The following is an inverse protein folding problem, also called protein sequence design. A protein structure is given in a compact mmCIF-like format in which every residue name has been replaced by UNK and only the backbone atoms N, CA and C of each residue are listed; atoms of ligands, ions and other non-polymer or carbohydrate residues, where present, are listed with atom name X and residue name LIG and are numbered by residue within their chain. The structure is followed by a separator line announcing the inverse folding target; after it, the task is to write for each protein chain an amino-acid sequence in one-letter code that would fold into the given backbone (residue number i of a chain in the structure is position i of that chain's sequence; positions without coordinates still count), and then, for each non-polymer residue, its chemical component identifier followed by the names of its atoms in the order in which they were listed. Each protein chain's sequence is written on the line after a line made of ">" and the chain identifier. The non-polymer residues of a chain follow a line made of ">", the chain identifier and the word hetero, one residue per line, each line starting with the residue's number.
data_IF_157548119441
#
_entry.id   IF_157548119441
#
_cell.length_a   1.000
_cell.length_b   1.000
_cell.length_c   1.000
_cell.angle_alpha   90.00
_cell.angle_beta   90.00
_cell.angle_gamma   90.00
#
_symmetry.space_group_name_H-M   'P 1'
#
loop_
_entity.id
_entity.type
_entity.pdbx_description
1 polymer ?
#
# COMPACT_ATOMS: atom_id res chain seq x y z
N UNK A 1 -19.80 -39.39 32.71
CA UNK A 1 -19.97 -40.18 31.27
C UNK A 1 -19.25 -39.53 29.78
N UNK A 2 -19.63 -38.06 30.03
CA UNK A 2 -19.14 -37.00 29.06
C UNK A 2 -17.41 -37.35 29.21
N UNK A 3 -16.83 -37.03 30.19
CA UNK A 3 -15.46 -36.66 30.45
C UNK A 3 -14.40 -38.44 30.40
N UNK A 4 -15.15 -39.49 30.69
CA UNK A 4 -14.68 -40.92 30.31
C UNK A 4 -14.95 -40.79 28.36
N UNK A 5 -15.63 -40.34 27.99
CA UNK A 5 -15.80 -40.51 26.64
C UNK A 5 -14.91 -39.95 26.04
N UNK A 6 -14.57 -38.30 26.15
CA UNK A 6 -13.69 -37.88 25.90
C UNK A 6 -12.32 -38.26 26.34
N UNK A 7 -11.83 -39.18 27.33
CA UNK A 7 -10.47 -39.65 27.82
C UNK A 7 -10.37 -40.97 26.80
N UNK A 8 -11.46 -41.53 26.41
CA UNK A 8 -11.49 -42.83 25.52
C UNK A 8 -10.92 -42.52 23.96
N UNK A 9 -11.58 -41.33 23.72
CA UNK A 9 -11.78 -40.53 22.67
C UNK A 9 -10.46 -40.11 22.52
N UNK A 10 -9.91 -39.40 23.19
CA UNK A 10 -8.14 -39.27 23.03
C UNK A 10 -6.98 -40.12 22.77
N UNK A 11 -7.50 -41.30 23.66
CA UNK A 11 -6.81 -42.72 23.73
C UNK A 11 -6.61 -43.02 22.81
N UNK A 12 -8.33 -43.36 22.14
CA UNK A 12 -8.50 -43.76 20.22
C UNK A 12 -7.62 -43.44 19.16
N UNK A 13 -7.37 -41.83 19.60
CA UNK A 13 -6.91 -40.85 18.10
C UNK A 13 -4.90 -40.98 18.57
N UNK A 14 -4.59 -41.48 19.93
CA UNK A 14 -3.03 -41.46 19.96
C UNK A 14 -2.85 -43.51 19.62
N UNK A 15 -3.38 -44.22 19.40
CA UNK A 15 -3.32 -45.08 18.81
C UNK A 15 -3.14 -44.94 17.15
N UNK A 16 -4.55 -44.95 16.81
CA UNK A 16 -4.52 -44.15 15.15
C UNK A 16 -3.42 -43.53 14.87
N UNK A 17 -2.77 -42.24 15.72
CA UNK A 17 -1.77 -41.35 15.04
C UNK A 17 -0.74 -42.35 15.15
N UNK A 18 -0.20 -43.14 16.09
CA UNK A 18 0.62 -44.32 16.22
C UNK A 18 0.85 -45.50 15.13
N UNK A 19 -0.41 -45.94 14.44
CA UNK A 19 -0.40 -46.65 13.68
C UNK A 19 -0.20 -45.84 12.14
N UNK A 20 -0.63 -45.53 12.03
CA UNK A 20 -0.41 -43.91 10.80
C UNK A 20 0.46 -44.10 10.67
N UNK A 21 1.38 -43.68 11.62
CA UNK A 21 2.83 -43.77 12.19
C UNK A 21 4.10 -44.88 11.49
N UNK A 22 3.34 -46.28 11.62
CA UNK A 22 4.07 -47.43 11.42
C UNK A 22 3.62 -47.90 10.53
N UNK A 23 2.43 -47.42 9.62
CA UNK A 23 2.29 -47.60 8.46
C UNK A 23 3.09 -46.21 7.25
N UNK A 24 3.27 -45.67 7.97
CA UNK A 24 4.09 -44.56 6.87
C UNK A 24 5.36 -45.10 7.07
N UNK A 25 5.62 -45.69 8.12
CA UNK A 25 7.26 -46.21 8.35
C UNK A 25 7.83 -47.47 7.31
N UNK A 26 6.08 -48.45 7.42
CA UNK A 26 6.20 -49.42 6.04
C UNK A 26 6.01 -49.04 4.77
N UNK A 27 5.70 -48.08 4.71
CA UNK A 27 5.72 -47.22 3.69
C UNK A 27 6.89 -46.87 2.55
N UNK A 28 7.21 -46.29 3.73
CA UNK A 28 8.92 -45.54 3.62
C UNK A 28 9.88 -47.56 3.42
N UNK A 29 9.90 -48.10 3.86
CA UNK A 29 10.79 -49.47 3.58
C UNK A 29 10.51 -49.96 2.60
N UNK A 30 8.80 -50.03 1.66
CA UNK A 30 8.53 -50.69 0.79
C UNK A 30 9.01 -49.55 -0.49
N UNK A 31 9.48 -48.10 0.01
CA UNK A 31 9.41 -47.58 -1.20
C UNK A 31 11.38 -47.89 -1.37
N UNK A 32 12.28 -47.83 -0.48
CA UNK A 32 13.52 -48.27 -0.37
C UNK A 32 13.79 -49.70 -0.61
N UNK A 33 12.91 -50.31 -0.85
CA UNK A 33 12.75 -51.92 -1.27
C UNK A 33 12.44 -51.53 -3.01
N UNK A 34 11.92 -50.89 -3.23
CA UNK A 34 11.26 -50.82 -4.52
C UNK A 34 12.04 -50.05 -5.51
N UNK A 35 13.35 -49.14 -4.52
CA UNK A 35 13.92 -48.35 -5.01
C UNK A 35 15.15 -48.77 -5.77
N UNK A 36 15.45 -50.10 -4.45
CA UNK A 36 16.61 -50.81 -5.15
C UNK A 36 16.31 -51.75 -6.11
N UNK A 37 15.04 -52.31 -5.75
CA UNK A 37 14.77 -53.16 -6.97
C UNK A 37 14.72 -52.59 -8.76
N UNK A 38 13.92 -50.93 -8.50
CA UNK A 38 14.08 -50.24 -9.48
C UNK A 38 15.50 -50.21 -10.37
N UNK A 39 16.64 -49.94 -9.67
CA UNK A 39 17.60 -49.75 -9.80
C UNK A 39 18.39 -51.04 -10.31
N UNK A 40 17.92 -52.28 -10.35
CA UNK A 40 18.66 -53.06 -11.16
C UNK A 40 18.51 -53.16 -11.89
N UNK A 41 19.05 -53.01 -13.63
CA UNK A 41 19.55 -53.31 -14.73
C UNK A 41 18.45 -53.66 -15.67
N UNK A 42 17.90 -55.13 -14.80
CA UNK A 42 16.81 -56.13 -15.67
C UNK A 42 15.55 -55.51 -15.41
N UNK A 43 15.22 -54.64 -14.50
CA UNK A 43 13.76 -54.02 -14.38
C UNK A 43 13.43 -52.72 -14.77
N UNK A 44 14.13 -52.01 -16.08
CA UNK A 44 13.82 -51.12 -16.11
C UNK A 44 12.68 -50.58 -17.19
N UNK A 45 12.58 -52.04 -17.67
CA UNK A 45 10.75 -51.91 -18.80
C UNK A 45 9.55 -52.34 -17.45
N UNK A 46 10.02 -52.44 -16.50
CA UNK A 46 8.55 -52.62 -15.65
C UNK A 46 8.13 -51.18 -14.87
N UNK A 47 6.94 -50.90 -15.12
CA UNK A 47 6.05 -49.51 -14.45
C UNK A 47 6.09 -49.52 -13.44
N UNK A 48 7.14 -48.23 -12.34
CA UNK A 48 7.24 -48.19 -11.39
C UNK A 48 5.91 -47.97 -10.22
N UNK A 49 6.05 -48.98 -9.55
CA UNK A 49 4.71 -48.66 -8.43
C UNK A 49 4.68 -47.91 -7.87
N UNK A 50 5.36 -46.50 -8.08
CA UNK A 50 4.88 -44.81 -7.89
C UNK A 50 6.00 -44.12 -8.68
N UNK A 51 4.98 -43.67 -9.08
CA UNK A 51 5.65 -42.43 -10.82
C UNK A 51 5.47 -41.34 -9.92
N UNK A 52 6.21 -40.35 -10.46
CA UNK A 52 6.84 -38.97 -10.49
C UNK A 52 6.37 -38.41 -11.50
N UNK A 53 4.86 -37.76 -11.35
CA UNK A 53 4.15 -36.93 -12.57
C UNK A 53 5.23 -35.61 -12.10
N UNK A 54 6.09 -34.85 -13.79
CA UNK A 54 6.72 -33.96 -13.74
C UNK A 54 6.41 -33.36 -14.80
N UNK A 55 5.62 -31.94 -14.66
CA UNK A 55 5.86 -31.02 -15.61
C UNK A 55 6.57 -30.16 -15.85
N UNK A 56 7.52 -29.84 -17.03
CA UNK A 56 8.75 -28.98 -17.66
C UNK A 56 8.17 -27.84 -18.14
N UNK A 57 8.38 -26.52 -17.45
CA UNK A 57 7.45 -25.30 -17.90
C UNK A 57 8.43 -25.09 -18.86
N UNK A 58 8.89 -25.07 -19.80
CA UNK A 58 10.14 -24.73 -20.53
C UNK A 58 9.97 -22.86 -20.99
N UNK A 59 9.23 -22.54 -20.50
CA UNK A 59 8.97 -20.78 -21.46
C UNK A 59 9.18 -20.15 -19.76
N UNK A 60 9.47 -20.60 -18.63
CA UNK A 60 9.28 -19.88 -16.98
C UNK A 60 10.70 -20.45 -16.77
N UNK A 61 12.03 -19.95 -16.45
CA UNK A 61 12.98 -20.14 -16.18
C UNK A 61 13.15 -19.74 -14.84
N UNK A 62 14.06 -19.84 -13.97
CA UNK A 62 14.44 -19.22 -12.38
C UNK A 62 15.95 -19.38 -12.66
N UNK A 63 16.33 -18.96 -11.69
CA UNK A 63 17.80 -19.01 -11.40
C UNK A 63 17.78 -19.75 -9.98
N UNK A 64 18.82 -20.69 -10.59
CA UNK A 64 19.29 -21.82 -9.48
C UNK A 64 21.06 -21.67 -9.30
N UNK A 65 21.33 -21.03 -7.76
CA UNK A 65 23.13 -21.15 -8.30
C UNK A 65 23.80 -20.56 -9.64
N UNK A 66 23.30 -19.40 -9.97
CA UNK A 66 23.52 -18.62 -11.35
C UNK A 66 23.60 -19.31 -12.37
N UNK A 67 22.60 -20.09 -12.60
CA UNK A 67 22.02 -20.86 -13.54
C UNK A 67 20.92 -20.97 -14.03
N UNK A 68 20.48 -20.38 -14.89
CA UNK A 68 18.92 -20.29 -15.49
C UNK A 68 18.48 -21.82 -16.06
N UNK A 69 17.67 -22.56 -15.62
CA UNK A 69 17.04 -23.71 -15.31
C UNK A 69 15.15 -23.97 -15.81
N UNK A 70 14.89 -24.78 -16.74
CA UNK A 70 13.41 -24.62 -16.57
C UNK A 70 12.65 -24.79 -15.47
N UNK A 71 11.69 -23.89 -14.98
CA UNK A 71 10.65 -24.49 -13.78
C UNK A 71 10.42 -25.82 -14.32
N UNK A 72 10.01 -26.67 -13.37
CA UNK A 72 9.65 -28.23 -13.00
C UNK A 72 8.74 -28.46 -11.86
N UNK A 73 7.41 -28.72 -12.05
CA UNK A 73 6.42 -28.75 -11.05
C UNK A 73 5.89 -30.22 -11.27
N UNK A 74 5.97 -30.75 -9.84
CA UNK A 74 5.90 -32.65 -9.62
C UNK A 74 4.45 -32.40 -8.65
N UNK A 75 3.61 -31.52 -8.78
CA UNK A 75 2.43 -31.41 -7.72
C UNK A 75 1.51 -32.30 -8.43
N UNK A 76 1.23 -32.78 -9.44
CA UNK A 76 0.02 -33.99 -10.51
C UNK A 76 0.65 -35.39 -10.07
N UNK A 77 1.61 -34.97 -9.27
CA UNK A 77 2.45 -36.53 -8.73
C UNK A 77 1.44 -36.84 -7.52
N UNK A 78 0.65 -36.07 -6.48
CA UNK A 78 0.06 -36.52 -5.37
C UNK A 78 -1.87 -35.91 -5.93
N UNK A 79 -1.54 -35.04 -6.99
CA UNK A 79 -2.69 -34.05 -7.02
C UNK A 79 -3.47 -34.55 -8.67
N UNK A 80 -3.98 -36.05 -8.50
CA UNK A 80 -3.94 -37.10 -9.69
C UNK A 80 -5.51 -36.75 -10.23
N UNK A 81 -6.38 -35.66 -9.81
CA UNK A 81 -7.71 -35.56 -10.16
C UNK A 81 -7.51 -34.21 -10.73
N UNK A 82 -6.43 -33.00 -10.59
CA UNK A 82 -6.84 -31.90 -10.72
C UNK A 82 -7.28 -31.70 -11.71
N UNK A 83 -6.92 -32.67 -12.84
CA UNK A 83 -7.41 -31.89 -14.50
C UNK A 83 -8.62 -32.71 -15.00
N UNK A 84 -9.32 -33.38 -14.03
CA UNK A 84 -10.48 -34.26 -14.15
C UNK A 84 -11.87 -33.78 -13.07
N UNK A 85 -12.79 -33.21 -14.53
CA UNK A 85 -13.82 -32.69 -13.96
C UNK A 85 -14.60 -34.25 -12.72
N UNK A 86 -14.64 -34.73 -12.84
CA UNK A 86 -15.29 -36.14 -12.26
C UNK A 86 -15.14 -36.10 -11.02
N UNK A 87 -13.60 -35.36 -10.09
CA UNK A 87 -12.98 -35.24 -9.46
C UNK A 87 -13.81 -34.32 -8.31
N UNK A 88 -14.63 -33.07 -8.65
CA UNK A 88 -15.11 -32.03 -8.06
C UNK A 88 -15.65 -32.17 -6.74
N UNK A 89 -15.91 -33.29 -6.25
CA UNK A 89 -16.24 -33.65 -4.88
C UNK A 89 -15.51 -34.85 -4.38
N UNK A 90 -14.34 -34.89 -5.01
CA UNK A 90 -13.29 -35.59 -3.80
C UNK A 90 -12.70 -34.63 -2.85
N UNK A 91 -11.98 -35.40 -2.02
CA UNK A 91 -11.04 -34.84 -0.72
C UNK A 91 -9.84 -34.56 -1.22
N UNK A 92 -9.21 -33.32 -0.87
CA UNK A 92 -7.95 -33.32 -1.40
C UNK A 92 -7.08 -34.24 -0.32
N UNK A 93 -6.07 -34.51 -1.85
CA UNK A 93 -5.14 -34.08 -2.91
C UNK A 93 -5.77 -34.52 -3.97
N UNK A 94 -7.02 -34.98 -4.32
CA UNK A 94 -7.73 -35.75 -5.43
C UNK A 94 -8.65 -34.23 -6.21
N UNK A 95 -8.90 -33.37 -5.30
CA UNK A 95 -10.21 -32.54 -6.26
C UNK A 95 -10.04 -31.87 -7.37
N UNK A 96 -10.97 -31.50 -8.32
CA UNK A 96 -10.63 -31.23 -9.35
C UNK A 96 -9.94 -29.40 -9.05
N UNK A 97 -9.17 -28.72 -10.53
CA UNK A 97 -9.02 -27.94 -9.83
C UNK A 97 -10.26 -26.81 -10.25
N UNK A 98 -11.03 -25.47 -9.20
CA UNK A 98 -11.74 -24.58 -9.59
C UNK A 98 -11.17 -24.18 -10.93
N UNK A 99 -12.41 -23.50 -11.87
CA UNK A 99 -11.97 -23.15 -13.25
C UNK A 99 -11.10 -23.85 -14.32
N UNK A 100 -11.72 -25.26 -14.85
CA UNK A 100 -10.76 -25.75 -15.63
C UNK A 100 -11.12 -25.06 -17.19
N UNK A 101 -11.83 -24.43 -17.26
CA UNK A 101 -12.13 -23.37 -18.50
C UNK A 101 -11.00 -22.32 -18.59
N UNK A 102 -10.74 -21.64 -17.26
CA UNK A 102 -9.62 -20.61 -17.32
C UNK A 102 -8.06 -21.04 -17.16
N UNK A 103 -7.79 -22.54 -16.30
CA UNK A 103 -6.78 -23.00 -15.84
C UNK A 103 -6.71 -24.43 -16.12
N UNK A 104 -5.43 -24.99 -16.32
CA UNK A 104 -4.86 -26.22 -16.49
C UNK A 104 -5.21 -27.20 -17.68
N UNK A 105 -6.15 -26.98 -18.59
CA UNK A 105 -6.13 -27.76 -19.61
C UNK A 105 -5.79 -27.22 -20.65
N UNK A 106 -5.23 -27.92 -21.62
CA UNK A 106 -4.64 -27.34 -23.26
C UNK A 106 -5.65 -26.64 -23.92
N UNK A 107 -6.71 -26.60 -23.89
CA UNK A 107 -7.52 -25.24 -24.18
C UNK A 107 -8.05 -23.98 -23.38
N UNK A 108 -7.53 -24.21 -22.15
CA UNK A 108 -7.36 -23.42 -21.35
C UNK A 108 -6.43 -22.12 -21.66
N UNK A 109 -7.16 -21.00 -21.26
CA UNK A 109 -5.48 -19.38 -21.30
C UNK A 109 -4.42 -19.88 -20.77
N UNK A 110 -4.66 -20.83 -19.48
CA UNK A 110 -3.61 -20.90 -18.54
C UNK A 110 -2.88 -22.70 -18.88
N UNK A 111 -2.84 -23.34 -19.76
CA UNK A 111 -1.96 -24.66 -19.83
C UNK A 111 -1.31 -25.14 -18.67
N UNK A 112 -1.30 -25.85 -18.29
CA UNK A 112 -0.41 -27.10 -17.39
C UNK A 112 1.13 -26.68 -18.11
N UNK A 113 0.99 -27.49 -19.21
CA UNK A 113 2.57 -27.34 -19.69
C UNK A 113 3.03 -26.07 -20.18
N UNK A 114 2.31 -24.93 -20.29
CA UNK A 114 2.88 -23.39 -20.55
C UNK A 114 3.33 -22.93 -19.05
N UNK A 115 2.72 -23.02 -18.31
CA UNK A 115 2.63 -22.34 -16.57
C UNK A 115 3.32 -22.82 -15.46
N UNK A 116 2.66 -24.26 -15.76
CA UNK A 116 3.03 -24.98 -14.16
C UNK A 116 2.10 -24.23 -13.08
N UNK A 117 2.22 -25.41 -11.88
CA UNK A 117 1.48 -24.77 -11.07
C UNK A 117 1.96 -23.79 -10.24
N UNK A 118 3.46 -23.67 -9.79
CA UNK A 118 3.78 -23.07 -8.79
C UNK A 118 4.24 -21.59 -9.21
N UNK A 119 3.75 -21.19 -10.56
CA UNK A 119 3.64 -19.93 -11.24
C UNK A 119 2.57 -19.23 -10.59
N UNK A 120 1.50 -19.66 -10.16
CA UNK A 120 0.53 -19.17 -9.60
C UNK A 120 0.41 -19.06 -8.04
N UNK A 121 0.82 -20.55 -7.69
CA UNK A 121 0.63 -21.10 -6.01
C UNK A 121 1.86 -20.98 -5.22
N UNK A 122 3.14 -20.64 -6.05
CA UNK A 122 4.39 -20.76 -5.43
C UNK A 122 4.74 -21.85 -5.21
N UNK A 123 5.43 -22.11 -3.80
CA UNK A 123 5.58 -23.37 -3.54
C UNK A 123 6.87 -23.60 -4.22
N UNK A 124 7.59 -25.05 -3.78
CA UNK A 124 8.63 -25.64 -4.17
C UNK A 124 8.53 -27.14 -5.47
N UNK A 125 8.16 -26.58 -6.87
CA UNK A 125 7.37 -27.50 -7.75
C UNK A 125 8.13 -28.77 -7.57
N UNK A 126 9.40 -28.74 -7.73
CA UNK A 126 10.49 -30.00 -6.87
C UNK A 126 10.53 -30.78 -5.75
N UNK A 127 9.60 -30.55 -5.17
CA UNK A 127 8.99 -31.14 -3.97
C UNK A 127 8.36 -32.93 -4.19
N UNK A 128 8.59 -33.94 -2.83
CA UNK A 128 7.72 -34.96 -3.62
C UNK A 128 7.24 -35.39 -2.16
N UNK A 129 6.93 -34.35 -1.17
CA UNK A 129 6.05 -35.08 0.16
C UNK A 129 5.21 -33.18 0.13
N UNK A 130 4.06 -33.47 1.20
CA UNK A 130 3.78 -32.42 1.28
C UNK A 130 4.27 -31.58 2.14
N UNK A 131 5.30 -31.55 3.04
CA UNK A 131 6.11 -30.37 3.67
C UNK A 131 7.38 -29.71 3.01
N UNK A 132 7.85 -30.38 1.77
CA UNK A 132 9.14 -30.22 0.97
C UNK A 132 8.47 -29.73 -0.38
N UNK A 133 7.05 -30.03 -0.48
CA UNK A 133 6.44 -28.78 -1.42
C UNK A 133 5.52 -27.66 -0.89
N UNK A 134 6.34 -27.18 0.13
CA UNK A 134 6.18 -25.84 1.16
C UNK A 134 4.77 -25.54 1.46
N UNK A 135 3.48 -26.64 1.65
CA UNK A 135 2.47 -26.27 1.68
C UNK A 135 2.69 -25.51 2.70
N UNK A 136 1.13 -24.19 2.85
CA UNK A 136 1.15 -23.01 3.90
C UNK A 136 -0.09 -23.11 4.18
N UNK A 137 -0.53 -23.61 5.65
CA UNK A 137 -1.79 -23.13 6.19
C UNK A 137 -2.72 -22.18 5.61
N UNK A 138 -4.31 -22.41 5.53
CA UNK A 138 -4.54 -21.16 5.41
C UNK A 138 -5.13 -20.34 6.70
N UNK A 139 -5.38 -21.02 7.63
CA UNK A 139 -5.84 -20.54 8.96
C UNK A 139 -4.85 -21.47 10.08
N UNK A 140 -5.18 -20.97 11.40
CA UNK A 140 -4.12 -21.47 12.63
C UNK A 140 -4.80 -22.96 12.65
N UNK A 141 -5.87 -23.09 12.72
CA UNK A 141 -6.72 -24.67 12.68
C UNK A 141 -5.99 -25.70 11.61
N UNK A 142 -6.14 -25.23 10.41
CA UNK A 142 -5.16 -25.99 9.15
C UNK A 142 -3.87 -26.27 9.87
N UNK A 143 -3.09 -25.47 10.17
CA UNK A 143 -1.50 -25.48 10.83
C UNK A 143 -1.33 -26.43 11.87
N UNK A 144 -2.54 -26.67 12.92
CA UNK A 144 -2.59 -27.41 14.26
C UNK A 144 -3.05 -28.83 13.62
N UNK A 145 -3.75 -29.21 12.88
CA UNK A 145 -4.47 -30.47 12.14
C UNK A 145 -3.36 -31.01 11.49
N UNK A 146 -2.56 -30.15 10.63
CA UNK A 146 -0.99 -30.30 9.52
C UNK A 146 -0.55 -30.91 9.79
N UNK A 147 0.22 -30.42 11.42
CA UNK A 147 1.13 -30.87 12.29
C UNK A 147 1.08 -32.29 12.85
N UNK A 148 0.00 -32.78 13.01
CA UNK A 148 -0.50 -34.07 13.52
C UNK A 148 -0.60 -35.10 12.50
N UNK A 149 -1.51 -34.68 11.13
CA UNK A 149 -2.07 -35.48 9.93
C UNK A 149 -0.34 -35.66 9.25
N UNK A 150 0.38 -34.49 8.53
CA UNK A 150 1.59 -34.57 8.06
C UNK A 150 2.83 -34.48 8.17
N UNK A 151 3.16 -34.29 9.79
CA UNK A 151 4.24 -33.85 10.50
C UNK A 151 4.88 -32.40 9.99
N UNK A 152 3.69 -31.74 9.15
CA UNK A 152 3.77 -30.35 8.89
C UNK A 152 4.63 -29.16 9.84
N UNK A 153 5.91 -29.11 8.72
CA UNK A 153 6.83 -28.02 9.34
C UNK A 153 6.90 -27.04 8.76
N UNK A 154 7.38 -25.50 8.99
CA UNK A 154 7.75 -24.35 8.00
C UNK A 154 9.13 -24.91 7.78
N UNK A 155 9.26 -24.95 6.16
CA UNK A 155 10.99 -25.04 5.40
C UNK A 155 11.51 -23.37 5.55
N UNK A 156 12.28 -23.54 6.72
CA UNK A 156 13.28 -22.22 6.77
C UNK A 156 14.04 -21.53 5.93
N UNK A 157 14.38 -22.13 5.21
CA UNK A 157 15.51 -22.25 3.83
C UNK A 157 14.61 -21.83 2.73
N UNK A 158 13.51 -22.12 2.28
CA UNK A 158 12.75 -22.18 1.12
C UNK A 158 12.17 -20.47 1.16
N UNK A 159 12.21 -19.47 0.71
CA UNK A 159 12.18 -18.22 0.39
C UNK A 159 10.77 -17.81 0.09
N UNK A 160 10.34 -18.64 -1.09
CA UNK A 160 9.08 -18.58 -1.43
C UNK A 160 7.56 -19.91 -1.33
N UNK A 161 7.39 -19.85 0.06
CA UNK A 161 6.78 -21.40 0.11
C UNK A 161 5.22 -21.01 -0.69
N UNK A 162 4.66 -22.41 -0.26
CA UNK A 162 3.16 -22.20 -1.43
C UNK A 162 2.26 -20.89 -0.79
N UNK A 163 1.49 -20.11 -1.55
CA UNK A 163 0.54 -19.41 -1.45
C UNK A 163 -0.63 -19.78 -0.67
N UNK A 164 -0.76 -19.80 0.52
CA UNK A 164 -2.43 -20.05 1.59
C UNK A 164 -3.18 -19.37 0.17
N UNK A 165 -4.28 -20.30 -0.06
CA UNK A 165 -5.38 -20.57 -1.18
C UNK A 165 -6.28 -19.11 -1.75
N UNK A 166 -6.45 -18.54 -0.35
CA UNK A 166 -7.44 -17.26 -0.16
C UNK A 166 -6.41 -16.06 -0.82
N UNK A 167 -5.03 -16.46 -0.69
CA UNK A 167 -3.92 -15.36 -1.73
C UNK A 167 -3.65 -15.79 -2.88
N UNK A 168 -3.91 -16.56 -3.60
CA UNK A 168 -3.35 -17.60 -4.72
C UNK A 168 -3.64 -16.06 -6.26
N UNK A 169 -4.95 -15.47 -6.21
CA UNK A 169 -5.40 -14.60 -7.30
C UNK A 169 -4.09 -13.71 -6.98
N UNK A 170 -3.37 -13.18 -5.82
CA UNK A 170 -2.43 -12.11 -6.15
C UNK A 170 -1.75 -12.34 -7.18
N UNK A 171 -1.32 -13.76 -7.09
CA UNK A 171 -0.06 -13.85 -8.24
C UNK A 171 -0.53 -13.43 -9.88
N UNK A 172 -1.77 -13.53 -9.92
CA UNK A 172 -2.43 -12.80 -11.01
C UNK A 172 -1.63 -11.55 -11.82
N UNK A 173 -1.18 -10.88 -10.47
CA UNK A 173 -0.84 -9.61 -10.67
C UNK A 173 0.73 -9.47 -11.68
N UNK A 174 1.42 -10.46 -11.69
CA UNK A 174 2.55 -10.99 -11.73
C UNK A 174 2.75 -10.66 -13.19
N UNK A 175 2.29 -11.24 -14.17
CA UNK A 175 1.87 -10.67 -15.60
C UNK A 175 0.62 -10.21 -15.90
N UNK A 176 -0.47 -9.91 -15.05
CA UNK A 176 -1.33 -9.11 -15.86
C UNK A 176 -2.10 -7.91 -14.80
N UNK A 177 -0.64 -7.29 -14.72
CA UNK A 177 -0.25 -5.82 -13.70
C UNK A 177 -1.24 -4.58 -14.27
N UNK A 178 -1.38 -4.80 -15.49
CA UNK A 178 -2.18 -3.43 -16.80
C UNK A 178 -3.69 -4.12 -16.63
N UNK A 179 -3.98 -4.72 -16.42
CA UNK A 179 -5.75 -5.04 -16.14
C UNK A 179 -5.97 -5.00 -15.00
N UNK A 180 -7.68 -4.27 -15.31
CA UNK A 180 -8.44 -4.37 -13.95
C UNK A 180 -9.33 -5.14 -13.62
N UNK A 181 -9.43 -5.62 -14.77
CA UNK A 181 -11.26 -6.77 -14.53
C UNK A 181 -10.23 -8.34 -15.46
N UNK A 182 -9.66 -8.75 -14.41
CA UNK A 182 -9.52 -10.51 -14.82
C UNK A 182 -10.70 -11.60 -14.41
N UNK A 183 -11.09 -12.23 -15.37
CA UNK A 183 -11.82 -13.30 -15.34
C UNK A 183 -11.19 -14.39 -14.12
N UNK A 184 -11.76 -15.01 -13.12
CA UNK A 184 -10.98 -15.76 -12.24
C UNK A 184 -10.51 -14.76 -11.29
N UNK A 185 -10.37 -13.51 -11.40
CA UNK A 185 -9.44 -12.54 -10.21
C UNK A 185 -10.51 -11.89 -9.51
N UNK A 186 -11.12 -12.11 -9.44
CA UNK A 186 -12.83 -11.19 -8.51
C UNK A 186 -11.67 -10.54 -6.90
N UNK A 187 -10.99 -11.33 -6.29
CA UNK A 187 -10.46 -11.08 -5.35
C UNK A 187 -9.68 -10.10 -5.61
N UNK A 188 -8.74 -10.20 -6.68
CA UNK A 188 -7.31 -9.02 -7.04
C UNK A 188 -8.31 -8.09 -7.54
N UNK A 189 -9.45 -7.81 -8.53
CA UNK A 189 -10.08 -7.19 -9.00
C UNK A 189 -10.79 -6.19 -7.89
N UNK A 190 -11.39 -7.07 -6.54
CA UNK A 190 -11.78 -6.07 -5.76
C UNK A 190 -10.60 -5.26 -4.88
N UNK A 191 -9.59 -6.01 -4.88
CA UNK A 191 -8.09 -5.39 -3.95
C UNK A 191 -7.65 -4.20 -5.08
N UNK A 192 -7.72 -4.14 -6.05
CA UNK A 192 -7.19 -2.95 -7.04
C UNK A 192 -8.34 -1.94 -7.05
N UNK A 193 -9.39 -2.37 -7.05
CA UNK A 193 -10.39 -1.47 -6.99
C UNK A 193 -10.34 -0.52 -5.99
N UNK A 194 -10.05 -1.31 -4.82
CA UNK A 194 -10.37 -0.76 -3.24
C UNK A 194 -8.84 0.21 -3.21
N UNK A 195 -7.65 -0.23 -3.72
CA UNK A 195 -6.37 0.64 -3.80
C UNK A 195 -6.91 1.39 -4.32
N UNK A 196 -7.55 1.94 -5.76
CA UNK A 196 -7.59 3.07 -6.38
C UNK A 196 -8.52 3.94 -5.61
N UNK A 197 -9.74 3.36 -5.21
CA UNK A 197 -10.72 3.97 -4.25
C UNK A 197 -10.49 4.77 -2.87
N UNK A 198 -9.57 3.95 -2.44
CA UNK A 198 -8.84 4.35 -1.36
C UNK A 198 -7.90 5.15 -1.44
N UNK A 199 -7.16 5.42 -2.70
CA UNK A 199 -6.30 6.71 -2.67
C UNK A 199 -4.67 5.96 -2.11
N UNK A 200 -4.39 4.50 -2.18
CA UNK A 200 -3.42 4.13 -1.54
C UNK A 200 -1.97 4.74 -1.82
N UNK A 201 -2.26 4.89 -3.44
CA UNK A 201 -0.81 5.16 -4.13
C UNK A 201 -0.40 6.69 -3.73
N UNK A 202 -1.59 7.59 -3.16
CA UNK A 202 -1.25 8.59 -2.83
C UNK A 202 -0.20 9.19 -1.59
N UNK A 203 0.09 7.61 -0.76
CA UNK A 203 1.06 7.87 0.42
C UNK A 203 1.79 6.76 -0.09
N UNK A 204 1.89 5.39 -0.06
CA UNK A 204 1.91 4.33 -0.93
C UNK A 204 2.71 4.28 -2.11
N UNK A 205 4.47 4.45 -2.25
CA UNK A 205 4.66 4.00 -3.42
C UNK A 205 4.87 2.44 -4.07
N UNK A 206 4.33 1.63 -5.18
CA UNK A 206 4.42 0.68 -5.90
C UNK A 206 4.97 1.00 -6.89
N UNK A 207 6.14 -0.18 -6.92
CA UNK A 207 7.03 -0.26 -8.21
C UNK A 207 6.33 -0.44 -9.70
N UNK A 208 4.94 -1.06 -9.21
CA UNK A 208 3.98 -1.74 -10.14
C UNK A 208 2.86 -0.72 -10.87
N UNK A 209 2.92 -0.10 -10.33
CA UNK A 209 2.34 1.61 -10.56
C UNK A 209 3.05 3.01 -10.64
N UNK A 210 4.12 2.36 -11.45
CA UNK A 210 4.38 4.30 -11.61
C UNK A 210 4.36 5.45 -12.49
N UNK A 211 3.33 5.00 -13.16
CA UNK A 211 2.62 6.52 -14.11
C UNK A 211 1.36 6.77 -13.39
N UNK A 212 0.70 6.67 -11.79
CA UNK A 212 0.09 6.78 -10.72
C UNK A 212 0.42 8.13 -10.20
N UNK A 213 -0.23 9.14 -10.73
CA UNK A 213 0.09 10.71 -10.25
C UNK A 213 -0.70 10.64 -8.40
N UNK A 214 0.38 11.00 -7.81
CA UNK A 214 -0.35 11.02 -6.27
C UNK A 214 -1.34 12.11 -6.05
N UNK A 215 -1.82 11.30 -5.41
CA UNK A 215 -3.41 12.67 -4.70
C UNK A 215 -2.84 13.56 -4.20
N UNK A 216 -1.90 13.71 -3.21
CA UNK A 216 -1.20 14.54 -2.79
C UNK A 216 -0.39 15.81 -3.75
N UNK A 217 -0.44 17.03 -3.41
CA UNK A 217 0.63 18.07 -3.78
C UNK A 217 2.40 17.20 -3.96
N UNK A 218 3.06 17.47 -4.53
CA UNK A 218 4.47 17.95 -4.12
C UNK A 218 4.73 18.69 -3.17
N UNK A 219 5.71 18.49 -2.00
CA UNK A 219 5.76 19.03 -0.65
C UNK A 219 7.22 19.07 -0.47
N UNK A 220 8.08 19.28 -1.71
CA UNK A 220 9.41 20.04 -1.86
C UNK A 220 9.91 21.08 -1.62
N UNK A 221 8.74 22.16 -2.49
CA UNK A 221 8.90 23.41 -2.05
C UNK A 221 7.65 24.42 -1.81
N UNK A 222 6.61 23.38 -0.81
CA UNK A 222 5.56 24.19 0.03
C UNK A 222 6.33 25.05 0.61
N UNK A 223 7.10 25.63 1.21
CA UNK A 223 7.55 26.63 1.60
C UNK A 223 8.01 28.08 1.04
N UNK A 224 7.51 27.67 0.01
CA UNK A 224 7.18 28.97 -1.10
C UNK A 224 6.00 29.32 -1.02
N UNK A 225 4.86 28.40 -1.32
CA UNK A 225 3.81 28.76 -1.47
C UNK A 225 3.20 28.64 -0.33
N UNK A 226 2.96 28.14 0.67
CA UNK A 226 2.19 28.10 1.69
C UNK A 226 2.23 28.84 2.93
N UNK A 227 1.33 29.45 3.42
CA UNK A 227 1.80 30.11 4.76
C UNK A 227 1.99 29.17 6.20
N UNK A 228 2.50 29.08 7.02
CA UNK A 228 3.73 28.04 8.26
C UNK A 228 2.07 27.88 8.75
N UNK A 229 1.46 28.92 9.27
CA UNK A 229 0.62 28.23 10.05
C UNK A 229 -0.80 28.23 9.72
N UNK A 230 -1.06 28.38 8.57
CA UNK A 230 -2.00 27.65 7.74
C UNK A 230 -1.44 26.22 7.54
N UNK A 231 -0.07 25.78 7.04
CA UNK A 231 -0.12 24.04 7.13
C UNK A 231 -0.28 23.36 8.55
N UNK A 232 0.00 24.14 9.70
CA UNK A 232 0.29 23.35 10.73
C UNK A 232 -1.64 22.95 11.12
N UNK A 233 -2.21 24.10 10.90
CA UNK A 233 -3.97 24.34 11.16
C UNK A 233 -4.49 23.03 10.27
N UNK A 234 -4.14 22.76 8.92
CA UNK A 234 -4.38 22.43 7.60
C UNK A 234 -3.95 20.78 8.40
N UNK A 235 -2.99 20.18 8.47
CA UNK A 235 -2.10 19.16 9.13
C UNK A 235 -3.09 19.08 10.51
N UNK A 236 -3.48 19.64 11.22
CA UNK A 236 -4.10 19.34 12.56
C UNK A 236 -5.34 18.86 12.23
N UNK A 237 -6.45 19.50 10.99
CA UNK A 237 -7.98 18.89 10.75
C UNK A 237 -7.89 19.99 9.62
N UNK A 238 -7.40 18.78 8.11
CA UNK A 238 -7.75 19.18 7.00
C UNK A 238 -9.35 19.58 6.33
N UNK A 239 -10.52 19.09 7.34
CA UNK A 239 -11.18 19.23 6.89
C UNK A 239 -12.01 20.47 7.62
N UNK A 240 -11.99 21.12 8.47
CA UNK A 240 -11.75 22.72 8.65
C UNK A 240 -11.34 23.14 7.78
N UNK A 241 -10.70 23.72 7.09
CA UNK A 241 -10.31 24.33 6.03
C UNK A 241 -10.69 23.36 4.57
N UNK A 242 -11.18 22.28 4.30
CA UNK A 242 -12.13 22.25 3.31
C UNK A 242 -12.75 21.05 3.63
N UNK A 243 -13.96 20.60 3.78
CA UNK A 243 -14.88 19.20 4.22
C UNK A 243 -14.82 18.21 3.60
N UNK A 244 -14.62 18.43 1.96
CA UNK A 244 -14.26 17.03 1.26
C UNK A 244 -12.58 16.82 0.79
N UNK A 245 -12.13 17.36 1.66
CA UNK A 245 -10.60 16.68 1.44
C UNK A 245 -10.34 15.94 1.21
N UNK A 246 -9.47 15.09 -0.02
CA UNK A 246 -8.68 13.64 0.29
C UNK A 246 -7.35 13.63 1.56
N UNK A 247 -7.12 14.65 2.38
CA UNK A 247 -6.04 14.23 2.90
C UNK A 247 -6.65 13.25 3.86
N UNK A 248 -6.17 12.20 4.48
CA UNK A 248 -6.66 11.55 5.65
C UNK A 248 -6.49 12.59 6.67
N UNK A 249 -7.68 12.61 8.14
CA UNK A 249 -7.36 13.50 9.52
C UNK A 249 -6.22 12.23 9.87
N UNK A 250 -5.15 12.80 9.93
CA UNK A 250 -4.57 12.00 10.90
C UNK A 250 -4.44 12.13 12.67
N UNK A 251 -5.00 13.16 12.70
CA UNK A 251 -4.53 13.46 14.01
C UNK A 251 -6.17 13.77 14.81
N UNK A 252 -6.11 14.29 16.16
CA UNK A 252 -7.55 14.40 16.86
C UNK A 252 -8.72 13.12 16.56
N UNK A 253 -8.35 11.70 15.97
CA UNK A 253 -9.45 10.75 16.31
C UNK A 253 -10.04 10.83 17.39
N UNK A 254 -11.23 10.11 17.60
CA UNK A 254 -11.75 10.14 18.94
C UNK A 254 -10.82 8.96 19.72
N UNK A 255 -9.88 7.80 19.27
CA UNK A 255 -9.23 7.43 20.09
C UNK A 255 -7.76 8.22 20.64
N UNK A 256 -7.65 9.24 20.12
CA UNK A 256 -6.28 9.91 19.89
C UNK A 256 -6.95 11.11 21.56
N UNK A 257 -8.09 10.96 22.13
CA UNK A 257 -8.07 12.21 22.78
C UNK A 257 -7.86 11.99 24.81
N UNK A 258 -6.80 11.10 24.66
CA UNK A 258 -5.86 11.05 25.92
C UNK A 258 -5.39 12.53 25.96
N UNK A 259 -5.35 12.83 27.07
CA UNK A 259 -4.56 14.40 26.89
C UNK A 259 -2.66 14.23 26.67
N UNK A 260 -2.13 12.79 27.04
CA UNK A 260 -0.88 12.59 26.57
C UNK A 260 -0.32 12.37 24.83
N UNK A 261 -1.38 11.69 24.40
CA UNK A 261 -1.53 11.68 22.78
C UNK A 261 -1.65 12.73 22.29
N UNK A 262 -2.50 13.79 22.99
CA UNK A 262 -2.87 15.27 22.48
C UNK A 262 -1.52 15.89 22.41
N UNK A 263 -0.96 15.86 23.70
CA UNK A 263 0.21 16.57 23.87
C UNK A 263 1.39 15.83 22.57
N UNK A 264 1.53 15.07 22.52
CA UNK A 264 3.04 14.67 21.72
C UNK A 264 2.17 14.56 20.18
N UNK A 265 0.66 14.73 19.85
CA UNK A 265 0.21 15.09 18.48
C UNK A 265 0.59 16.07 18.32
N UNK A 266 0.58 16.75 18.92
CA UNK A 266 0.78 18.79 19.10
C UNK A 266 2.14 18.69 18.50
N UNK A 267 3.26 18.57 18.82
CA UNK A 267 4.81 18.06 19.17
C UNK A 267 5.18 17.86 17.54
N UNK A 268 4.06 16.65 17.06
CA UNK A 268 4.41 15.91 15.75
C UNK A 268 4.01 16.75 14.68
N UNK A 269 2.65 17.91 15.18
CA UNK A 269 1.89 18.67 13.90
C UNK A 269 3.12 20.00 13.55
N UNK A 270 3.47 20.30 15.13
CA UNK A 270 4.45 21.42 14.98
C UNK A 270 6.11 20.83 14.23
N UNK A 271 6.61 19.84 14.56
CA UNK A 271 7.77 19.16 13.46
C UNK A 271 7.65 18.82 12.12
N UNK A 272 6.21 18.27 12.07
CA UNK A 272 5.61 18.04 10.26
C UNK A 272 6.37 19.55 9.78
N UNK A 273 5.56 20.63 10.43
CA UNK A 273 5.49 22.00 9.63
C UNK A 273 6.94 22.58 9.68
N UNK A 274 7.72 22.51 11.13
CA UNK A 274 9.24 23.02 10.55
C UNK A 274 9.74 22.25 9.99
N UNK A 275 9.75 20.66 9.50
CA UNK A 275 10.42 20.33 8.71
C UNK A 275 10.20 20.53 7.14
N UNK A 276 8.89 20.89 7.34
CA UNK A 276 8.71 21.16 5.72
C UNK A 276 8.64 22.63 5.44
N UNK A 277 9.52 23.43 6.47
CA UNK A 277 9.58 24.90 6.28
C UNK A 277 11.06 24.93 6.34
N UNK A 278 11.66 23.88 6.70
CA UNK A 278 13.37 24.18 6.59
C UNK A 278 13.96 24.32 5.58
N UNK A 279 14.85 25.15 5.82
CA UNK A 279 15.68 26.16 4.98
C UNK A 279 15.18 27.05 4.09
N UNK A 280 13.80 28.10 4.45
CA UNK A 280 13.12 29.64 4.34
C UNK A 280 13.73 30.10 5.27
N UNK A 281 14.32 31.36 4.25
CA UNK A 281 14.77 32.52 4.90
C UNK A 281 13.13 32.81 5.89
N UNK A 282 13.38 33.11 7.10
CA UNK A 282 11.97 33.72 7.84
C UNK A 282 11.46 35.23 7.25
N UNK A 283 12.42 36.11 5.95
CA UNK A 283 11.72 37.33 5.90
C UNK A 283 11.02 37.16 4.23
N UNK A 284 10.79 36.22 3.59
CA UNK A 284 10.32 36.09 2.56
C UNK A 284 9.09 36.01 2.14
N UNK A 285 8.14 36.65 2.98
CA UNK A 285 6.80 36.48 3.31
C UNK A 285 5.95 38.25 3.49
N UNK A 286 6.80 39.08 4.04
CA UNK A 286 5.89 40.06 4.54
C UNK A 286 6.07 41.29 3.91
N UNK A 287 6.46 41.37 2.34
CA UNK A 287 6.74 42.56 1.96
C UNK A 287 5.36 42.31 0.91
N UNK A 288 3.97 42.67 1.18
CA UNK A 288 3.33 42.55 0.69
C UNK A 288 2.70 43.60 -0.79
N UNK A 289 3.56 44.76 -0.43
CA UNK A 289 3.33 45.70 -0.91
C UNK A 289 4.04 45.68 -2.79
N UNK A 290 4.90 44.31 -2.62
CA UNK A 290 4.80 44.36 -4.40
C UNK A 290 4.35 43.93 -5.53
N UNK A 291 3.17 43.58 -4.92
CA UNK A 291 2.45 42.82 -5.79
C UNK A 291 1.04 43.72 -5.89
N UNK A 292 1.29 44.73 -5.69
CA UNK A 292 -0.17 46.18 -5.69
C UNK A 292 -0.91 45.35 -6.78
N UNK A 293 -2.09 45.31 -7.43
CA UNK A 293 -2.62 44.91 -8.17
C UNK A 293 -4.27 45.68 -8.42
N UNK A 294 -4.66 46.07 -9.44
CA UNK A 294 -6.44 46.02 -9.65
C UNK A 294 -7.38 44.61 -9.08
N UNK A 295 -8.22 44.93 -8.46
CA UNK A 295 -9.08 43.93 -7.78
C UNK A 295 -10.18 43.72 -8.44
N UNK A 296 -10.41 44.76 -9.23
CA UNK A 296 -12.02 45.16 -10.49
C UNK A 296 -11.36 44.52 -11.98
N UNK A 297 -9.99 44.74 -12.05
CA UNK A 297 -9.51 44.35 -13.01
C UNK A 297 -9.19 43.06 -13.26
N UNK A 298 -8.50 42.85 -12.19
CA UNK A 298 -8.23 41.04 -11.59
C UNK A 298 -9.71 40.30 -11.96
N UNK A 299 -10.59 40.50 -11.70
CA UNK A 299 -11.82 40.14 -11.35
C UNK A 299 -12.21 39.83 -13.12
N UNK A 300 -12.26 40.90 -13.53
CA UNK A 300 -12.62 41.14 -15.00
C UNK A 300 -11.74 40.21 -15.91
N UNK A 301 -10.55 39.85 -15.29
CA UNK A 301 -9.70 39.16 -15.86
C UNK A 301 -9.90 37.40 -16.03
N UNK A 302 -10.04 37.47 -14.71
CA UNK A 302 -10.58 35.99 -14.46
C UNK A 302 -11.48 35.29 -14.94
N UNK A 303 -12.67 36.11 -15.33
CA UNK A 303 -13.49 35.81 -15.95
C UNK A 303 -13.59 35.72 -17.60
N UNK A 304 -12.55 36.72 -17.97
CA UNK A 304 -13.28 37.10 -19.73
C UNK A 304 -11.57 35.96 -20.06
N UNK A 305 -10.70 35.67 -19.25
CA UNK A 305 -9.60 34.82 -19.98
C UNK A 305 -10.11 32.94 -19.79
N UNK A 306 -11.23 33.25 -18.96
CA UNK A 306 -11.26 31.89 -18.82
C UNK A 306 -10.89 30.85 -17.61
N UNK A 307 -10.61 31.05 -16.71
CA UNK A 307 -10.09 30.53 -15.46
C UNK A 307 -11.04 29.57 -14.70
N UNK A 308 -12.33 29.98 -15.14
CA UNK A 308 -13.86 29.29 -14.29
C UNK A 308 -13.97 27.79 -15.35
N UNK A 309 -13.31 27.53 -16.52
CA UNK A 309 -13.20 26.59 -17.40
C UNK A 309 -12.57 25.50 -16.29
N UNK A 310 -11.47 25.61 -15.74
CA UNK A 310 -11.05 24.60 -15.34
C UNK A 310 -10.75 24.75 -13.23
N UNK A 311 -10.95 25.88 -12.50
CA UNK A 311 -11.51 26.18 -11.22
C UNK A 311 -12.82 26.64 -11.23
N UNK A 312 -12.89 26.50 -9.36
CA UNK A 312 -14.24 26.87 -8.87
C UNK A 312 -13.70 28.02 -8.13
N UNK A 313 -13.91 29.35 -8.28
CA UNK A 313 -13.71 30.28 -6.91
C UNK A 313 -14.91 30.76 -6.16
N UNK A 314 -16.27 29.92 -6.28
CA UNK A 314 -17.44 30.30 -5.86
C UNK A 314 -17.73 29.24 -4.56
N UNK A 315 -18.35 29.21 -3.51
CA UNK A 315 -18.93 28.66 -2.49
C UNK A 315 -20.74 28.35 -3.28
N UNK A 316 -20.80 26.58 -3.62
CA UNK A 316 -22.17 26.15 -3.79
C UNK A 316 -23.31 26.43 -3.06
N UNK A 317 -24.21 27.73 -3.85
CA UNK A 317 -25.64 27.69 -2.68
C UNK A 317 -26.04 26.20 -1.85
N UNK A 318 -26.15 26.69 -0.23
CA UNK A 318 -26.61 25.60 0.48
C UNK A 318 -27.74 25.03 -0.57
N UNK A 319 -28.99 25.71 -0.97
CA UNK A 319 -29.69 25.29 -1.74
C UNK A 319 -29.26 24.36 -2.43
N UNK A 320 -28.64 24.27 -3.57
CA UNK A 320 -28.14 23.14 -4.30
C UNK A 320 -28.43 21.82 -4.10
N UNK A 321 -28.54 20.84 -5.10
CA UNK A 321 -28.83 19.46 -4.86
C UNK A 321 -27.27 19.11 -4.08
N UNK A 322 -27.62 18.10 -3.49
CA UNK A 322 -25.81 17.35 -2.62
C UNK A 322 -25.13 16.91 -4.22
N UNK A 323 -25.82 16.14 -4.82
CA UNK A 323 -25.38 16.24 -6.35
C UNK A 323 -24.45 16.81 -7.16
N UNK A 324 -24.90 18.10 -7.21
CA UNK A 324 -24.27 19.02 -7.71
C UNK A 324 -22.91 19.84 -7.24
N UNK A 325 -23.56 19.61 -5.87
CA UNK A 325 -21.94 20.36 -4.80
C UNK A 325 -21.35 19.47 -5.23
N UNK A 326 -21.52 18.62 -5.24
CA UNK A 326 -20.09 17.07 -5.05
C UNK A 326 -19.13 17.71 -6.57
N UNK A 327 -20.04 17.59 -7.74
CA UNK A 327 -19.80 17.71 -9.29
C UNK A 327 -18.36 19.28 -9.39
N UNK A 328 -19.39 20.15 -8.81
CA UNK A 328 -18.88 21.79 -9.03
C UNK A 328 -17.83 21.98 -8.19
N UNK A 329 -17.52 21.17 -6.73
CA UNK A 329 -16.58 21.50 -6.06
C UNK A 329 -15.33 20.39 -6.72
N UNK A 330 -15.27 19.28 -7.59
CA UNK A 330 -14.47 18.19 -8.03
C UNK A 330 -14.11 18.59 -9.26
N UNK A 331 -13.69 19.87 -9.86
CA UNK A 331 -13.09 19.84 -10.95
C UNK A 331 -11.80 19.35 -11.11
N UNK A 332 -11.59 18.43 -12.21
CA UNK A 332 -10.25 17.17 -12.79
C UNK A 332 -9.02 18.24 -13.21
N UNK A 333 -9.26 19.79 -13.46
CA UNK A 333 -8.73 19.55 -14.39
C UNK A 333 -7.70 20.71 -13.51
N UNK A 334 -8.61 21.91 -12.56
CA UNK A 334 -7.73 22.45 -11.91
C UNK A 334 -8.05 22.22 -10.10
N UNK A 335 -7.23 23.18 -9.24
CA UNK A 335 -7.89 22.82 -8.00
C UNK A 335 -8.83 23.88 -8.06
N UNK A 336 -9.92 23.77 -6.54
CA UNK A 336 -10.44 24.77 -5.86
C UNK A 336 -10.14 26.12 -5.45
N UNK A 337 -10.73 26.88 -6.00
CA UNK A 337 -10.16 28.33 -5.47
C UNK A 337 -10.12 28.67 -4.10
N UNK A 338 -11.36 28.31 -3.43
CA UNK A 338 -12.59 29.01 -2.91
C UNK A 338 -11.48 29.27 -1.22
N UNK A 339 -10.79 30.18 -0.92
CA UNK A 339 -10.20 30.30 0.37
C UNK A 339 -8.86 30.10 -0.13
N UNK A 340 -8.76 30.65 -1.10
CA UNK A 340 -7.46 30.52 -1.78
C UNK A 340 -6.55 31.54 -1.13
N UNK A 341 -6.91 32.82 -0.52
CA UNK A 341 -5.90 34.06 -0.23
C UNK A 341 -6.12 33.22 1.67
N UNK A 342 -6.43 32.69 1.80
CA UNK A 342 -6.00 31.94 3.38
C UNK A 342 -4.69 30.99 3.33
N UNK A 343 -4.42 30.64 2.47
CA UNK A 343 -3.75 29.64 1.84
C UNK A 343 -2.14 29.53 1.32
N UNK A 344 -2.03 31.01 0.17
CA UNK A 344 -0.97 31.14 -0.88
C UNK A 344 -0.22 32.37 -0.38
N UNK A 345 1.09 32.27 -0.29
CA UNK A 345 1.47 33.75 -0.31
C UNK A 345 1.70 34.32 -1.80
N UNK A 346 1.22 35.77 -1.45
CA UNK A 346 1.03 36.80 -2.81
C UNK A 346 2.16 36.54 -3.87
N UNK A 347 3.84 36.38 -3.17
CA UNK A 347 4.67 36.44 -4.20
C UNK A 347 4.79 34.85 -4.91
N UNK A 348 4.62 33.52 -4.54
CA UNK A 348 4.16 32.44 -4.75
C UNK A 348 2.65 32.66 -6.15
N UNK A 349 1.71 33.19 -5.87
CA UNK A 349 0.64 33.00 -6.81
C UNK A 349 0.89 34.31 -7.57
N UNK A 350 1.62 35.55 -7.79
CA UNK A 350 2.15 35.92 -8.59
C UNK A 350 3.08 35.32 -9.88
N UNK A 351 4.13 34.65 -9.48
CA UNK A 351 4.90 34.09 -10.16
C UNK A 351 4.31 32.55 -10.71
N UNK A 352 3.87 32.16 -9.73
CA UNK A 352 2.63 31.28 -10.83
C UNK A 352 1.96 31.30 -11.81
N UNK A 353 0.92 33.03 -11.95
CA UNK A 353 0.73 32.75 -12.84
C UNK A 353 1.08 33.63 -13.99
N UNK A 354 2.16 34.05 -13.89
CA UNK A 354 3.39 34.15 -14.38
C UNK A 354 3.83 33.10 -15.51
N UNK A 355 4.38 32.27 -15.40
CA UNK A 355 4.46 31.05 -15.29
C UNK A 355 4.63 29.55 -14.23
N UNK A 356 3.58 29.27 -14.88
CA UNK A 356 3.39 27.67 -13.52
C UNK A 356 4.48 26.67 -13.91
N UNK A 357 4.96 26.56 -15.06
CA UNK A 357 6.04 25.51 -15.71
C UNK A 357 7.50 25.73 -14.67
N UNK A 358 7.99 27.12 -14.70
CA UNK A 358 8.88 27.19 -13.58
C UNK A 358 8.79 26.29 -11.96
N UNK A 359 7.33 26.60 -11.28
CA UNK A 359 7.20 26.15 -10.32
C UNK A 359 7.34 24.22 -10.15
N UNK A 360 6.58 23.73 -11.23
CA UNK A 360 6.18 22.11 -11.20
C UNK A 360 6.11 21.92 -13.06
N UNK A 361 7.00 21.87 -13.72
CA UNK A 361 7.05 21.63 -14.89
C UNK A 361 5.95 20.69 -15.25
N UNK A 362 5.57 19.90 -14.69
CA UNK A 362 4.45 18.89 -14.68
C UNK A 362 3.02 19.83 -14.86
N UNK A 363 2.65 20.63 -14.32
CA UNK A 363 1.70 21.25 -14.20
C UNK A 363 0.66 20.86 -15.56
N UNK A 364 -0.72 20.94 -15.30
CA UNK A 364 -1.65 20.98 -16.40
C UNK A 364 -1.74 22.12 -16.41
N UNK A 365 -1.73 23.34 -15.77
CA UNK A 365 -2.18 25.18 -15.88
C UNK A 365 -1.13 24.88 -17.11
N UNK A 366 -1.96 25.85 -18.47
CA UNK A 366 -1.21 26.48 -19.35
C UNK A 366 -0.59 27.77 -19.16
N UNK A 367 0.63 28.37 -19.47
CA UNK A 367 1.02 29.72 -19.61
C UNK A 367 0.24 30.06 -19.91
N UNK A 368 -0.73 31.10 -18.93
CA UNK A 368 -1.28 32.24 -20.06
C UNK A 368 -1.10 33.14 -20.71
N UNK A 369 0.64 33.35 -20.93
CA UNK A 369 1.19 34.55 -21.03
C UNK A 369 0.45 35.89 -20.73
N UNK A 370 0.08 35.85 -19.31
CA UNK A 370 -0.29 37.07 -18.57
C UNK A 370 1.05 38.45 -18.62
N UNK A 371 1.00 39.19 -18.78
CA UNK A 371 1.55 40.49 -18.81
C UNK A 371 1.69 40.65 -16.95
N UNK A 372 3.05 41.23 -16.53
CA UNK A 372 3.30 41.71 -15.40
C UNK A 372 2.05 42.76 -14.56
N UNK A 373 1.39 43.04 -15.27
CA UNK A 373 0.29 44.05 -14.57
C UNK A 373 -0.93 43.29 -14.34
N UNK A 374 -1.33 42.31 -15.45
CA UNK A 374 -2.69 40.99 -15.53
C UNK A 374 -2.19 40.33 -14.41
N UNK A 375 -0.84 39.84 -14.45
CA UNK A 375 -0.85 38.96 -12.96
C UNK A 375 -0.47 39.52 -11.61
N UNK A 376 -0.78 40.54 -11.66
CA UNK A 376 -0.41 41.65 -10.44
C UNK A 376 -2.50 41.35 -10.22
N UNK A 377 -2.51 41.96 -11.01
CA UNK A 377 -4.69 42.26 -11.07
C UNK A 377 -5.05 41.06 -10.72
N UNK A 378 -4.73 39.92 -10.96
CA UNK A 378 -5.45 38.53 -10.84
C UNK A 378 -4.94 38.19 -9.50
N UNK A 379 -3.52 38.47 -8.79
CA UNK A 379 -3.08 37.92 -7.21
C UNK A 379 -3.80 38.93 -6.07
N UNK A 380 -4.32 40.11 -6.58
CA UNK A 380 -4.71 41.05 -6.14
C UNK A 380 -6.18 40.38 -5.77
N UNK A 381 -7.31 40.19 -6.79
CA UNK A 381 -8.44 39.53 -6.60
C UNK A 381 -8.33 38.11 -6.01
N UNK A 382 -7.39 37.15 -6.65
CA UNK A 382 -7.60 35.73 -6.43
C UNK A 382 -7.24 36.06 -4.08
N UNK A 383 -6.20 36.62 -4.33
CA UNK A 383 -6.31 36.68 -2.49
C UNK A 383 -7.23 37.27 -1.79
N UNK A 384 -8.75 38.09 -2.10
CA UNK A 384 -9.36 38.49 -1.50
C UNK A 384 -10.57 37.75 -1.36
N UNK A 385 -10.23 35.76 -1.64
CA UNK A 385 -11.15 34.75 -1.25
C UNK A 385 -10.50 33.94 -0.19
N UNK A 386 -10.57 34.57 0.99
CA UNK A 386 -10.80 34.54 2.25
C UNK A 386 -11.39 33.50 2.80
N UNK A 387 -11.27 32.00 3.65
CA UNK A 387 -11.52 31.76 4.51
C UNK A 387 -11.09 31.77 6.17
N UNK A 388 -12.10 32.77 6.37
CA UNK A 388 -11.94 33.63 7.47
C UNK A 388 -12.09 33.21 8.82
N UNK A 389 -13.17 31.91 8.80
CA UNK A 389 -13.16 31.29 10.16
C UNK A 389 -12.08 30.06 10.70
N UNK A 390 -11.07 30.19 9.15
CA UNK A 390 -10.31 28.90 9.40
C UNK A 390 -8.64 30.00 9.68
N UNK A 391 -8.69 31.23 9.23
CA UNK A 391 -7.94 32.25 10.11
C UNK A 391 -7.84 32.64 11.50
N UNK A 392 -9.15 32.33 11.54
CA UNK A 392 -9.54 33.32 12.95
C UNK A 392 -9.43 32.05 14.02
N UNK A 393 -9.32 30.50 13.63
CA UNK A 393 -8.96 29.49 14.55
C UNK A 393 -7.34 29.90 15.36
N UNK A 394 -7.30 29.60 16.60
CA UNK A 394 -6.29 30.03 17.03
C UNK A 394 -4.98 28.73 16.19
N UNK A 395 -3.50 29.75 16.51
CA UNK A 395 -2.37 29.49 16.31
C UNK A 395 -2.28 28.11 16.61
N UNK A 396 -1.55 27.12 15.76
CA UNK A 396 -0.99 25.63 16.40
C UNK A 396 0.19 25.92 17.45
N UNK A 397 0.04 25.51 18.88
CA UNK A 397 0.56 25.36 20.04
C UNK A 397 1.32 24.27 20.66
N UNK A 398 2.44 23.92 20.77
CA UNK A 398 2.86 22.25 21.67
C UNK A 398 3.48 22.75 23.07
N UNK A 399 4.15 21.90 23.76
CA UNK A 399 4.75 22.06 24.86
C UNK A 399 6.26 21.67 24.98
N UNK A 400 7.27 22.53 25.15
CA UNK A 400 8.84 22.39 25.18
C UNK A 400 9.01 21.21 25.65
N UNK A 401 8.60 20.67 26.93
CA UNK A 401 8.82 19.51 27.79
C UNK A 401 8.68 18.30 27.11
N UNK A 402 7.32 18.28 26.52
CA UNK A 402 6.77 17.41 25.94
C UNK A 402 7.56 17.11 24.55
N UNK A 403 7.98 18.19 23.72
CA UNK A 403 9.23 17.87 22.40
C UNK A 403 10.46 17.45 23.10
N UNK A 404 10.97 17.90 24.44
CA UNK A 404 12.44 17.04 25.29
C UNK A 404 12.33 15.70 25.17
N UNK A 405 11.20 15.04 25.84
CA UNK A 405 10.26 13.80 25.47
C UNK A 405 10.23 12.91 24.88
N UNK A 406 9.23 13.53 24.11
CA UNK A 406 8.98 12.67 22.81
C UNK A 406 10.50 12.50 22.27
N UNK A 407 10.93 13.52 21.94
CA UNK A 407 12.78 13.17 21.30
C UNK A 407 13.42 12.06 21.84
N UNK A 408 13.78 12.33 23.09
CA UNK A 408 14.32 11.24 23.93
C UNK A 408 13.54 9.61 23.79
N UNK A 409 12.46 9.65 23.77
CA UNK A 409 11.49 8.28 23.28
C UNK A 409 11.74 7.96 22.18
N UNK A 410 11.91 8.45 20.80
CA UNK A 410 12.27 8.51 19.55
C UNK A 410 13.46 7.73 19.40
N UNK A 411 14.37 8.63 20.25
CA UNK A 411 15.73 8.14 19.85
C UNK A 411 16.18 6.60 20.80
N UNK A 412 15.21 6.36 21.60
CA UNK A 412 15.19 5.21 22.10
C UNK A 412 14.55 3.99 21.88
N UNK A 413 14.15 4.31 20.44
CA UNK A 413 13.80 3.02 19.63
C UNK A 413 15.17 2.53 18.91
N UNK A 414 16.06 2.96 19.22
CA UNK A 414 17.24 2.47 18.09
C UNK A 414 18.63 2.52 18.86
N UNK A 415 18.43 3.42 20.48
CA UNK A 415 19.40 3.81 21.25
C UNK A 415 19.48 3.22 22.95
N UNK A 416 20.16 2.55 23.89
CA UNK A 416 20.06 2.57 25.16
C UNK A 416 19.98 4.70 25.47
N UNK A 417 18.99 4.23 26.72
CA UNK A 417 18.11 5.35 27.15
C UNK A 417 19.61 6.06 27.49
N UNK A 418 20.75 6.21 27.88
CA UNK A 418 21.68 7.19 28.05
C UNK A 418 21.70 7.47 27.08
N UNK A 419 22.36 6.96 26.51
CA UNK A 419 22.87 8.06 25.29
C UNK A 419 21.79 8.26 24.09
N UNK A 420 20.38 7.92 24.18
CA UNK A 420 19.25 8.86 23.65
C UNK A 420 19.41 9.79 24.26
N UNK A 421 19.25 10.34 26.02
CA UNK A 421 19.20 11.59 26.70
C UNK A 421 20.53 12.37 26.22
N UNK A 422 21.21 11.77 26.66
CA UNK A 422 22.79 12.54 25.92
C UNK A 422 22.74 12.91 24.93
N UNK A 423 22.51 12.05 23.68
CA UNK A 423 22.09 12.85 22.11
C UNK A 423 20.50 14.53 22.00
N UNK A 424 20.18 13.78 22.70
CA UNK A 424 18.91 14.81 23.15
C UNK A 424 19.46 16.05 23.40
N UNK A 425 19.77 15.88 24.74
CA UNK A 425 20.32 17.05 25.29
C UNK A 425 21.23 18.01 24.52
N UNK A 426 21.99 17.29 23.36
CA UNK A 426 22.96 18.39 23.02
C UNK A 426 22.07 18.98 21.33
N UNK A 427 20.96 18.66 21.37
CA UNK A 427 20.00 19.43 20.39
C UNK A 427 19.23 20.61 20.63
N UNK A 428 19.33 21.50 20.01
CA UNK A 428 18.34 23.11 20.37
C UNK A 428 16.92 22.06 19.67
N UNK A 429 16.26 23.29 20.10
CA UNK A 429 14.82 23.07 19.77
C UNK A 429 14.30 22.86 17.99
N UNK A 430 14.74 23.47 17.64
CA UNK A 430 14.72 23.42 16.09
C UNK A 430 15.24 22.55 15.68
N UNK A 431 16.48 21.71 15.93
CA UNK A 431 16.61 20.47 15.79
C UNK A 431 15.86 19.16 16.05
N UNK A 432 15.60 19.68 17.51
CA UNK A 432 14.55 18.31 17.95
C UNK A 432 12.83 18.32 16.98
N UNK A 433 12.87 19.72 16.54
CA UNK A 433 11.36 19.66 15.97
C UNK A 433 11.44 19.21 14.52
N UNK A 434 13.00 19.68 14.23
CA UNK A 434 12.73 18.63 12.56
C UNK A 434 13.67 17.19 12.44
N UNK A 435 13.80 16.53 13.75
CA UNK A 435 13.95 15.48 13.51
C UNK A 435 12.51 14.72 14.36
N UNK A 436 11.91 15.06 14.55
CA UNK A 436 10.22 14.35 15.15
C UNK A 436 10.24 14.55 13.79
N UNK A 437 9.94 16.22 13.20
CA UNK A 437 8.90 16.25 11.86
C UNK A 437 9.41 14.96 10.68
N UNK A 438 10.96 15.20 10.66
CA UNK A 438 11.19 13.97 9.81
C UNK A 438 10.53 12.61 10.21
N UNK A 439 10.74 12.29 11.19
CA UNK A 439 10.08 10.68 11.80
C UNK A 439 8.95 10.69 11.53
N UNK A 440 7.72 11.94 12.07
CA UNK A 440 6.64 12.13 11.53
C UNK A 440 5.94 11.43 9.77
N UNK A 441 6.93 12.38 9.46
CA UNK A 441 6.47 12.57 7.71
C UNK A 441 6.65 11.21 7.66
N UNK A 442 7.54 10.52 7.81
CA UNK A 442 7.69 9.20 7.52
C UNK A 442 6.56 7.48 7.68
N UNK A 443 6.68 8.00 8.82
CA UNK A 443 5.62 7.59 9.75
C UNK A 443 4.08 7.59 9.25
N UNK A 444 3.54 8.18 9.16
CA UNK A 444 2.50 9.06 8.61
C UNK A 444 2.03 8.44 6.93
N UNK A 445 3.61 8.35 6.05
CA UNK A 445 3.35 8.81 4.99
C UNK A 445 2.87 9.56 4.06
N UNK A 446 3.37 11.00 4.38
CA UNK A 446 3.08 12.05 3.72
C UNK A 446 4.18 12.14 2.31
N UNK A 447 4.91 11.45 2.16
CA UNK A 447 5.81 11.89 0.56
C UNK A 447 5.44 10.77 -0.49
#
# INVERSE_FOLDING_TARGET
>A
RSDELNMVLKKVNILDNKLKKIDRNRMTLANQVGDVVRDLPILDFLDPYYKINQVVVRDVKYDVNFAEVPKVDRCTSCHLGIDNPDFSDAPQPYTTHPNLDLYITSASPHPMDNFGCTSCHAGRGRGTSFVSSTHTPNTPEDKERWKEEYDWEKMHHWLQPMLPTRYTQASCFKCHSNTSDLAGGEKLNLGLSLVDRAGCNGCHHNANWPTQAKAGPDLRNINEKLDEDWVAKWVKNPSHFRYNTRMPAIFQQENQNNPEITAYNNVEIAGITEYLFKGKEKDRGKNSNRYIGDTENGETLFNSIGCMGCHISESVPESAPAINNYYNLTKVQGPNLIGLGSKVTSEWLYEWLINPQDYMSTTRMPNLRLSSQQAKDLTAYLLQHKNQEFENSPSHQYDKSVLDELTVNVLKKSNPEKFARAKADKMDQQEKLNFIGEKSIRHYGCF
#
